data_IF_554819539342
#
_entry.id   IF_554819539342
#
_cell.length_a   1.000
_cell.length_b   1.000
_cell.length_c   1.000
_cell.angle_alpha   90.00
_cell.angle_beta   90.00
_cell.angle_gamma   90.00
#
_symmetry.space_group_name_H-M   'P 1'
#
loop_
_entity.id
_entity.type
_entity.pdbx_description
1 polymer ?
#
# COMPACT_ATOMS: atom_id res chain seq x y z
N UNK A 1 -0.82 -23.19 32.41
CA UNK A 1 -0.41 -24.70 31.69
C UNK A 1 -1.18 -24.42 30.65
N UNK A 2 -2.40 -24.32 30.33
CA UNK A 2 -3.57 -24.88 28.53
C UNK A 2 -2.72 -23.83 27.35
N UNK A 3 -2.15 -22.18 28.05
CA UNK A 3 -1.70 -21.58 26.41
C UNK A 3 0.29 -22.49 26.18
N UNK A 4 0.64 -22.59 27.10
CA UNK A 4 2.01 -23.48 26.81
C UNK A 4 1.71 -24.68 25.72
N UNK A 5 0.46 -25.37 25.85
CA UNK A 5 0.33 -26.68 25.68
C UNK A 5 -0.40 -26.50 24.02
N UNK A 6 -1.18 -25.74 23.93
CA UNK A 6 -1.28 -25.09 22.76
C UNK A 6 -0.81 -24.59 21.36
N UNK A 7 0.69 -23.37 22.09
CA UNK A 7 1.57 -23.03 21.58
C UNK A 7 3.25 -24.20 21.13
N UNK A 8 2.69 -25.59 21.98
CA UNK A 8 3.79 -26.85 21.93
C UNK A 8 3.04 -27.55 21.48
N UNK A 9 2.01 -27.90 20.92
CA UNK A 9 1.44 -28.73 19.69
C UNK A 9 1.39 -28.16 18.31
N UNK A 10 1.59 -27.17 18.18
CA UNK A 10 1.59 -26.61 16.17
C UNK A 10 3.13 -26.94 16.00
N UNK A 11 3.09 -28.02 15.06
CA UNK A 11 4.28 -28.76 14.22
C UNK A 11 4.96 -27.82 13.69
N UNK A 12 4.40 -26.34 13.62
CA UNK A 12 5.57 -25.13 13.15
C UNK A 12 5.79 -24.47 14.25
N UNK A 13 7.17 -24.46 15.17
CA UNK A 13 6.99 -22.98 15.91
C UNK A 13 6.88 -21.59 15.31
N UNK A 14 6.29 -21.39 14.53
CA UNK A 14 6.26 -20.13 13.47
C UNK A 14 4.74 -19.66 14.00
N UNK A 15 4.68 -18.41 14.86
CA UNK A 15 3.76 -17.49 15.05
C UNK A 15 3.64 -16.26 13.81
N UNK A 16 2.63 -16.39 12.66
CA UNK A 16 2.39 -15.16 11.99
C UNK A 16 1.34 -14.45 12.36
N UNK A 17 1.51 -13.16 12.23
CA UNK A 17 0.69 -12.33 12.81
C UNK A 17 0.73 -10.99 11.58
N UNK A 18 -0.37 -10.89 11.11
CA UNK A 18 -0.47 -9.84 10.07
C UNK A 18 -1.06 -8.68 11.14
N UNK A 19 -0.29 -7.64 11.23
CA UNK A 19 -0.48 -6.78 12.27
C UNK A 19 -1.70 -6.27 11.75
N UNK A 20 -2.25 -5.93 10.32
CA UNK A 20 -2.96 -4.92 10.19
C UNK A 20 -4.31 -5.62 10.79
N UNK A 21 -4.64 -6.46 10.96
CA UNK A 21 -6.02 -7.51 10.96
C UNK A 21 -6.10 -7.41 12.50
N UNK A 22 -5.22 -7.68 13.39
CA UNK A 22 -5.31 -7.36 14.64
C UNK A 22 -5.03 -6.54 15.86
N UNK A 23 -4.22 -5.13 15.13
CA UNK A 23 -4.01 -3.97 15.96
C UNK A 23 -5.10 -3.48 16.48
N UNK A 24 -6.90 -3.67 15.45
CA UNK A 24 -7.69 -2.92 16.12
C UNK A 24 -8.21 -3.74 17.22
N UNK A 25 -7.89 -5.17 17.14
CA UNK A 25 -8.54 -5.60 18.47
C UNK A 25 -8.17 -5.67 20.23
N UNK A 26 -6.42 -5.15 19.41
CA UNK A 26 -6.11 -4.93 20.97
C UNK A 26 -6.73 -3.47 21.37
N UNK A 27 -6.40 -2.54 20.61
CA UNK A 27 -6.61 -1.35 21.35
C UNK A 27 -8.13 -1.16 22.57
N UNK A 28 -8.67 -2.43 21.59
CA UNK A 28 -10.31 -2.39 22.41
C UNK A 28 -9.98 -2.87 24.19
N UNK A 29 -8.74 -3.47 24.33
CA UNK A 29 -8.44 -4.33 25.38
C UNK A 29 -7.40 -3.46 26.28
N UNK A 30 -6.90 -2.76 26.02
CA UNK A 30 -5.92 -2.39 26.72
C UNK A 30 -5.81 -0.98 27.49
N UNK A 31 -6.06 -0.75 28.81
CA UNK A 31 -6.20 0.65 29.60
C UNK A 31 -4.56 1.12 29.40
N UNK A 32 -4.66 3.00 29.98
CA UNK A 32 -3.32 3.43 29.72
C UNK A 32 -2.33 3.13 30.80
N UNK A 33 -2.36 1.93 31.28
CA UNK A 33 -1.53 1.61 32.30
C UNK A 33 -0.57 0.50 31.69
N UNK A 34 -0.56 0.43 30.72
CA UNK A 34 0.17 -0.86 30.12
C UNK A 34 1.67 -0.30 29.48
N UNK A 35 2.39 -1.36 29.60
CA UNK A 35 3.89 -1.14 28.68
C UNK A 35 3.77 -1.55 27.21
N UNK A 36 4.22 -1.04 26.58
CA UNK A 36 4.50 -0.82 25.26
C UNK A 36 4.40 -3.01 24.67
N UNK A 37 5.37 -3.49 25.35
CA UNK A 37 5.37 -4.80 25.50
C UNK A 37 4.04 -5.81 25.51
N UNK A 38 3.35 -5.05 26.67
CA UNK A 38 2.14 -6.04 26.49
C UNK A 38 1.26 -6.11 25.46
N UNK A 39 1.03 -5.25 24.56
CA UNK A 39 0.94 -5.00 23.20
C UNK A 39 1.11 -6.50 22.31
N UNK A 40 2.03 -6.32 22.05
CA UNK A 40 3.20 -7.74 21.38
C UNK A 40 2.47 -8.89 22.30
N UNK A 41 2.45 -8.86 23.38
CA UNK A 41 1.90 -10.08 23.94
C UNK A 41 0.71 -10.63 23.52
N UNK A 42 -0.33 -9.28 23.51
CA UNK A 42 -1.73 -9.35 23.25
C UNK A 42 -2.12 -9.52 21.86
N UNK A 43 -1.24 -9.50 20.81
CA UNK A 43 -1.20 -9.64 19.56
C UNK A 43 -0.54 -11.23 19.38
N UNK A 44 -0.07 -11.83 20.15
CA UNK A 44 0.32 -13.37 20.17
C UNK A 44 -0.81 -13.91 20.47
N UNK A 45 -1.38 -13.41 21.92
CA UNK A 45 -2.56 -14.55 22.15
C UNK A 45 -3.60 -14.16 21.38
N UNK A 46 -4.06 -12.84 20.71
CA UNK A 46 -5.10 -12.61 19.82
C UNK A 46 -5.08 -13.89 18.37
N UNK A 47 -3.78 -13.62 18.12
CA UNK A 47 -3.30 -14.25 16.70
C UNK A 47 -3.68 -15.88 16.83
N UNK A 48 -3.93 -16.82 18.06
CA UNK A 48 -4.06 -17.83 18.64
C UNK A 48 -5.61 -18.10 19.35
N UNK A 49 -6.33 -16.90 18.94
CA UNK A 49 -7.75 -17.17 19.41
C UNK A 49 -7.61 -17.27 20.80
N UNK A 50 -6.60 -16.39 21.59
CA UNK A 50 -6.78 -16.48 23.22
C UNK A 50 -7.14 -15.30 23.57
N UNK A 51 -8.15 -15.01 24.58
CA UNK A 51 -8.45 -13.96 25.04
C UNK A 51 -6.80 -13.11 26.11
N UNK A 52 -7.06 -12.15 25.95
CA UNK A 52 -5.84 -11.33 26.24
C UNK A 52 -5.74 -10.86 27.45
N UNK A 53 -6.35 -11.77 28.45
CA UNK A 53 -6.35 -11.69 29.83
C UNK A 53 -5.27 -11.25 30.72
N UNK A 54 -5.01 -11.10 31.86
CA UNK A 54 -4.00 -10.96 32.68
C UNK A 54 -3.03 -12.24 32.85
N UNK A 55 -3.65 -13.25 33.29
CA UNK A 55 -3.59 -14.41 33.28
C UNK A 55 -2.57 -15.22 32.45
N UNK A 56 -3.56 -15.18 30.74
CA UNK A 56 -3.06 -15.43 29.48
C UNK A 56 -1.72 -15.07 29.60
N UNK A 57 -1.36 -13.46 29.26
CA UNK A 57 -0.24 -12.99 29.65
C UNK A 57 0.84 -12.86 30.24
N UNK A 58 0.55 -13.57 31.47
CA UNK A 58 1.36 -13.99 32.35
C UNK A 58 2.29 -15.58 31.69
N UNK A 59 1.43 -16.23 31.51
CA UNK A 59 1.41 -17.43 31.06
C UNK A 59 2.40 -17.73 29.64
N UNK A 60 2.05 -16.55 29.22
CA UNK A 60 2.81 -16.31 27.60
C UNK A 60 4.29 -15.91 27.79
N UNK A 61 3.92 -14.99 28.95
CA UNK A 61 5.07 -14.26 29.46
C UNK A 61 6.73 -15.68 29.90
N UNK A 62 6.04 -16.41 30.64
CA UNK A 62 6.87 -17.37 31.21
C UNK A 62 7.26 -18.21 30.23
N UNK A 63 6.66 -18.42 29.26
CA UNK A 63 6.24 -19.39 27.98
C UNK A 63 7.50 -19.20 27.24
N UNK A 64 7.20 -17.97 26.91
CA UNK A 64 8.69 -16.90 26.07
C UNK A 64 10.20 -17.32 26.95
N UNK A 65 10.22 -17.12 28.33
CA UNK A 65 11.39 -17.25 28.78
C UNK A 65 12.08 -18.54 28.50
N UNK A 66 11.03 -19.50 28.30
CA UNK A 66 11.69 -20.89 28.16
C UNK A 66 11.88 -21.42 27.03
N UNK A 67 11.14 -20.99 26.25
CA UNK A 67 11.30 -21.32 24.56
C UNK A 67 12.41 -20.51 23.68
N UNK A 68 13.25 -21.54 23.40
CA UNK A 68 14.21 -20.72 22.56
C UNK A 68 14.62 -20.71 20.79
N UNK A 69 13.04 -21.95 20.49
CA UNK A 69 12.82 -21.98 19.41
C UNK A 69 11.72 -21.53 18.48
N UNK A 70 11.00 -20.96 19.00
CA UNK A 70 10.08 -20.03 18.40
C UNK A 70 10.92 -19.11 16.99
N UNK A 71 9.83 -18.95 16.56
CA UNK A 71 10.17 -18.09 14.93
C UNK A 71 8.70 -17.18 15.26
N UNK A 72 8.85 -15.58 15.33
CA UNK A 72 7.62 -14.64 14.86
C UNK A 72 7.62 -14.62 13.38
N UNK A 73 6.96 -14.56 12.86
CA UNK A 73 6.70 -13.37 11.81
C UNK A 73 5.75 -13.02 11.82
N UNK A 74 5.56 -11.13 11.92
CA UNK A 74 5.24 -9.82 11.94
C UNK A 74 4.70 -9.15 10.56
N UNK A 75 4.27 -9.39 9.94
CA UNK A 75 3.65 -9.00 8.72
C UNK A 75 2.69 -7.36 8.53
N UNK A 76 3.31 -6.30 7.45
CA UNK A 76 2.40 -5.37 7.57
C UNK A 76 2.64 -4.41 8.52
N UNK A 77 4.41 -3.95 8.90
CA UNK A 77 4.33 -2.86 9.72
C UNK A 77 3.64 -1.47 9.95
N UNK A 78 4.09 -1.32 8.68
CA UNK A 78 3.51 0.06 8.23
C UNK A 78 2.08 0.22 8.21
N UNK A 79 1.06 -0.06 8.15
CA UNK A 79 -0.43 -0.73 8.32
C UNK A 79 -0.35 -0.59 10.17
N UNK A 80 0.35 -1.05 10.75
CA UNK A 80 0.20 -1.03 12.18
C UNK A 80 0.37 0.06 12.80
N UNK A 81 1.60 0.39 12.04
CA UNK A 81 2.24 1.73 12.58
C UNK A 81 1.39 3.23 12.68
N UNK A 82 0.63 3.56 11.49
CA UNK A 82 -0.33 4.02 10.87
C UNK A 82 -1.12 4.32 12.31
N UNK A 83 -1.14 3.27 13.28
CA UNK A 83 -2.81 3.35 13.78
C UNK A 83 -2.08 3.20 15.24
N UNK A 84 -0.62 2.86 15.70
CA UNK A 84 -0.27 3.06 16.74
C UNK A 84 1.43 2.84 16.67
N UNK A 85 2.12 3.54 16.79
CA UNK A 85 3.04 4.44 16.79
C UNK A 85 4.63 3.25 17.50
N UNK A 86 3.98 3.02 18.59
CA UNK A 86 4.41 2.20 19.71
C UNK A 86 4.69 0.75 19.47
N UNK A 87 4.03 0.41 18.50
CA UNK A 87 4.61 -1.12 18.08
C UNK A 87 5.96 -1.55 17.98
N UNK A 88 6.68 -0.40 17.38
CA UNK A 88 8.27 -0.10 17.23
C UNK A 88 8.93 -0.16 18.44
N UNK A 89 8.65 0.16 19.51
CA UNK A 89 8.84 -0.08 20.72
C UNK A 89 8.46 -1.58 21.53
N UNK A 90 7.48 -1.77 20.77
CA UNK A 90 6.86 -2.66 21.29
C UNK A 90 7.76 -4.02 21.41
N UNK A 91 7.95 -3.73 19.85
CA UNK A 91 8.97 -4.89 19.08
C UNK A 91 10.56 -5.40 19.47
N UNK A 92 10.43 -3.98 19.70
CA UNK A 92 12.11 -3.31 20.26
C UNK A 92 12.73 -4.37 21.26
N UNK A 93 11.45 -3.96 22.67
CA UNK A 93 11.38 -4.64 23.65
C UNK A 93 11.42 -6.01 23.97
N UNK A 94 10.81 -6.45 22.88
CA UNK A 94 10.18 -8.40 22.78
C UNK A 94 11.50 -8.62 22.33
N UNK A 95 12.13 -8.22 21.80
CA UNK A 95 13.67 -9.01 21.24
C UNK A 95 14.85 -8.42 22.23
N UNK A 96 14.85 -7.46 22.97
CA UNK A 96 15.57 -7.15 24.00
C UNK A 96 15.48 -8.33 25.38
N UNK A 97 14.18 -8.84 25.53
CA UNK A 97 13.54 -9.77 26.53
C UNK A 97 14.31 -11.14 26.29
N UNK A 98 13.80 -11.25 24.46
CA UNK A 98 13.96 -12.51 23.91
C UNK A 98 14.63 -12.96 22.92
N UNK A 99 16.13 -12.82 23.01
CA UNK A 99 16.94 -12.54 22.44
C UNK A 99 17.44 -14.37 21.46
N UNK A 100 16.74 -15.02 21.54
CA UNK A 100 17.10 -16.29 20.85
C UNK A 100 15.93 -16.64 20.16
N UNK A 101 14.78 -15.72 20.44
CA UNK A 101 13.35 -16.35 19.49
C UNK A 101 13.83 -15.07 17.61
N UNK A 102 13.75 -15.63 16.95
CA UNK A 102 13.67 -14.83 15.53
C UNK A 102 12.68 -14.84 15.17
N UNK A 103 12.96 -13.20 14.69
CA UNK A 103 11.81 -12.30 14.16
C UNK A 103 11.71 -12.08 12.96
N UNK A 104 10.99 -12.10 12.37
CA UNK A 104 10.47 -11.39 10.62
C UNK A 104 9.59 -10.31 10.56
N UNK A 105 9.91 -9.32 9.88
CA UNK A 105 9.31 -8.14 9.89
C UNK A 105 9.08 -8.18 8.82
N UNK A 106 7.91 -7.24 7.85
CA UNK A 106 7.80 -6.63 6.85
C UNK A 106 7.44 -6.10 6.62
N UNK A 107 7.60 -4.70 5.93
CA UNK A 107 7.28 -3.21 5.92
C UNK A 107 7.48 -3.12 4.59
N UNK A 108 6.49 -1.62 4.45
CA UNK A 108 7.12 -1.13 2.94
C UNK A 108 8.25 -0.58 3.13
N UNK A 109 9.09 -0.22 2.09
CA UNK A 109 10.46 1.08 2.12
C UNK A 109 10.44 2.64 2.56
N UNK A 110 9.35 3.10 2.28
CA UNK A 110 8.45 4.32 1.97
C UNK A 110 8.47 4.75 3.17
N UNK A 111 8.84 4.24 4.62
CA UNK A 111 8.64 5.13 5.92
C UNK A 111 9.94 5.59 6.86
N UNK A 112 9.55 6.90 7.07
CA UNK A 112 10.87 7.00 7.85
C UNK A 112 11.15 6.53 9.48
N UNK A 113 9.99 5.81 9.77
CA UNK A 113 10.10 5.17 10.90
C UNK A 113 11.02 3.70 10.88
N UNK A 114 11.53 3.48 9.66
CA UNK A 114 12.15 2.06 9.70
C UNK A 114 13.50 2.58 10.12
N UNK A 115 14.33 3.46 10.56
CA UNK A 115 15.49 3.83 10.85
C UNK A 115 15.48 3.22 12.55
N UNK A 116 14.03 3.12 13.04
CA UNK A 116 14.04 3.12 14.31
C UNK A 116 13.83 1.89 14.76
N UNK A 117 13.33 0.88 14.04
CA UNK A 117 13.46 -1.21 13.94
C UNK A 117 14.74 -1.47 14.06
N UNK A 118 15.31 -1.70 15.32
CA UNK A 118 16.70 -2.47 15.61
C UNK A 118 16.83 -3.68 14.62
N UNK A 119 16.99 -3.74 14.37
CA UNK A 119 16.81 -5.36 12.98
C UNK A 119 17.49 -5.10 11.60
N UNK A 120 17.90 -6.17 11.02
CA UNK A 120 18.91 -6.26 10.34
C UNK A 120 18.14 -6.01 9.05
N UNK A 121 18.38 -4.95 7.94
CA UNK A 121 16.98 -4.30 7.30
C UNK A 121 17.54 -5.50 5.74
N UNK A 122 16.64 -5.95 5.13
CA UNK A 122 17.00 -6.84 3.73
C UNK A 122 15.88 -6.02 2.98
N UNK A 123 16.60 -5.40 1.85
CA UNK A 123 15.11 -4.89 1.14
C UNK A 123 15.06 -6.51 -0.44
N UNK A 124 13.59 -6.58 -0.65
CA UNK A 124 13.46 -6.75 -1.62
C UNK A 124 13.28 -6.70 -2.87
N UNK A 125 14.32 -6.81 -3.62
CA UNK A 125 14.47 -6.15 -5.05
C UNK A 125 13.40 -6.53 -6.40
N UNK A 126 13.54 -5.84 -7.24
CA UNK A 126 12.14 -6.09 -8.22
C UNK A 126 12.99 -7.41 -9.09
N UNK A 127 12.14 -8.45 -9.95
CA UNK A 127 12.40 -9.38 -10.48
C UNK A 127 13.61 -9.09 -11.52
N UNK A 128 14.54 -9.90 -11.78
CA UNK A 128 15.70 -9.65 -12.91
C UNK A 128 14.43 -10.06 -14.09
N UNK A 129 14.82 -9.98 -15.70
CA UNK A 129 14.28 -10.01 -16.75
C UNK A 129 14.27 -11.73 -16.55
N UNK A 130 15.26 -12.46 -16.04
CA UNK A 130 15.24 -13.66 -15.91
C UNK A 130 14.20 -14.18 -15.28
N UNK A 131 14.44 -14.11 -14.18
CA UNK A 131 13.45 -13.98 -12.79
C UNK A 131 11.86 -13.64 -14.12
N UNK A 132 11.55 -12.96 -14.10
CA UNK A 132 10.36 -12.45 -14.62
C UNK A 132 10.14 -13.39 -16.08
N UNK A 133 10.84 -13.92 -17.28
CA UNK A 133 10.37 -14.56 -18.09
C UNK A 133 10.18 -15.82 -17.59
N UNK A 134 10.34 -16.82 -16.48
CA UNK A 134 10.61 -17.59 -15.24
C UNK A 134 9.31 -17.50 -14.75
N UNK A 135 8.87 -16.31 -14.62
CA UNK A 135 7.19 -16.20 -13.95
C UNK A 135 6.60 -16.41 -14.90
N UNK A 136 6.59 -15.58 -16.44
CA UNK A 136 5.49 -15.60 -17.22
C UNK A 136 5.35 -16.85 -17.64
N UNK A 137 6.47 -17.24 -18.20
CA UNK A 137 6.59 -19.06 -18.71
C UNK A 137 5.79 -20.00 -17.72
N UNK A 138 5.87 -19.68 -16.14
CA UNK A 138 5.37 -20.54 -15.16
C UNK A 138 4.17 -20.54 -14.88
N UNK A 139 3.47 -19.16 -15.47
CA UNK A 139 1.66 -18.71 -15.09
C UNK A 139 1.04 -19.53 -16.22
N UNK A 140 1.64 -19.60 -17.58
CA UNK A 140 1.16 -20.31 -18.44
C UNK A 140 0.91 -21.53 -19.05
N UNK A 141 2.08 -22.35 -18.16
CA UNK A 141 2.63 -23.78 -18.43
C UNK A 141 1.17 -24.64 -18.52
N UNK A 142 0.40 -24.97 -17.67
CA UNK A 142 -0.62 -25.69 -17.87
C UNK A 142 -1.72 -25.18 -18.78
N UNK A 143 -1.44 -23.98 -19.29
CA UNK A 143 -2.99 -23.03 -19.83
C UNK A 143 -2.62 -22.71 -21.45
N UNK A 144 -1.32 -22.28 -21.78
CA UNK A 144 -1.50 -21.70 -23.23
C UNK A 144 0.50 -21.54 -23.06
N UNK A 145 1.26 -22.35 -23.44
CA UNK A 145 2.61 -22.35 -23.59
C UNK A 145 3.10 -20.75 -24.85
N UNK A 146 2.06 -21.25 -25.72
CA UNK A 146 2.73 -19.78 -27.10
C UNK A 146 2.16 -18.95 -26.65
N UNK A 147 1.34 -18.52 -25.97
CA UNK A 147 0.89 -17.23 -25.00
C UNK A 147 1.92 -16.69 -24.63
N UNK A 148 2.83 -17.14 -23.69
CA UNK A 148 4.22 -16.93 -23.23
C UNK A 148 4.79 -16.49 -23.66
N UNK A 149 5.41 -17.65 -24.37
CA UNK A 149 6.43 -16.76 -25.82
C UNK A 149 6.28 -15.72 -26.64
N UNK A 150 4.70 -15.40 -26.88
CA UNK A 150 4.44 -13.94 -27.40
C UNK A 150 4.23 -12.73 -26.12
N UNK A 151 4.08 -13.13 -25.15
CA UNK A 151 4.01 -12.34 -24.33
C UNK A 151 5.39 -12.06 -24.09
N UNK A 152 6.27 -12.38 -23.50
CA UNK A 152 7.55 -12.60 -23.77
C UNK A 152 8.69 -11.52 -24.81
N UNK A 153 8.08 -11.95 -26.18
CA UNK A 153 8.84 -11.45 -26.91
C UNK A 153 8.43 -9.59 -27.29
N UNK A 154 6.95 -9.90 -27.03
CA UNK A 154 6.06 -8.64 -26.86
C UNK A 154 6.66 -7.29 -25.78
N UNK A 155 7.29 -7.93 -24.99
CA UNK A 155 8.03 -6.63 -23.51
C UNK A 155 9.00 -6.86 -24.30
N UNK A 156 9.91 -7.66 -23.94
CA UNK A 156 11.36 -7.91 -24.41
C UNK A 156 11.84 -6.30 -25.06
N UNK A 157 13.31 -5.87 -24.14
CA UNK A 157 13.30 -4.83 -24.93
C UNK A 157 12.75 -3.32 -24.60
N UNK A 158 11.88 -3.51 -24.25
CA UNK A 158 10.91 -2.35 -24.01
C UNK A 158 10.75 -1.71 -23.05
N UNK A 159 10.67 -0.88 -22.24
CA UNK A 159 10.21 -0.19 -21.38
C UNK A 159 9.30 -0.84 -20.54
N UNK A 160 8.46 -0.69 -20.62
CA UNK A 160 7.40 -1.90 -20.13
C UNK A 160 8.29 -3.27 -19.74
N UNK A 161 8.86 -3.65 -19.89
CA UNK A 161 9.77 -4.54 -18.99
C UNK A 161 10.31 -4.88 -18.01
N UNK A 162 10.74 -3.00 -17.40
CA UNK A 162 10.91 -2.62 -16.52
C UNK A 162 10.09 -2.63 -15.86
N UNK A 163 8.61 -1.92 -15.71
CA UNK A 163 7.78 -1.48 -14.91
C UNK A 163 7.23 -3.30 -14.32
N UNK A 164 7.37 -4.15 -15.38
CA UNK A 164 6.64 -5.20 -14.81
C UNK A 164 7.14 -6.46 -13.85
N UNK A 165 8.72 -5.51 -12.91
CA UNK A 165 9.58 -6.99 -12.61
C UNK A 165 8.80 -6.83 -10.90
N UNK A 166 7.83 -6.26 -10.33
CA UNK A 166 7.45 -6.81 -9.64
C UNK A 166 6.45 -7.74 -9.52
N UNK A 167 5.95 -8.88 -8.74
CA UNK A 167 4.97 -9.87 -8.37
C UNK A 167 3.66 -9.39 -8.76
N UNK A 168 3.39 -8.57 -8.71
CA UNK A 168 2.50 -7.91 -8.54
C UNK A 168 1.78 -7.86 -9.91
N UNK A 169 2.66 -6.79 -10.53
CA UNK A 169 2.67 -5.94 -11.82
C UNK A 169 2.65 -7.43 -12.88
N UNK A 170 3.55 -8.16 -12.83
CA UNK A 170 3.93 -9.28 -13.49
C UNK A 170 2.73 -10.30 -13.93
N UNK A 171 1.73 -10.28 -12.48
CA UNK A 171 0.58 -11.23 -12.39
C UNK A 171 -0.67 -10.01 -13.30
N UNK A 172 -0.46 -8.85 -13.30
CA UNK A 172 -1.53 -7.95 -13.87
C UNK A 172 -1.25 -8.43 -15.25
N UNK A 173 -0.21 -8.14 -15.69
CA UNK A 173 0.16 -8.56 -17.20
C UNK A 173 0.09 -9.82 -17.85
N UNK A 174 0.20 -11.21 -17.04
CA UNK A 174 -0.49 -12.12 -17.76
C UNK A 174 -1.64 -12.23 -17.28
N UNK A 175 -2.39 -12.16 -16.45
CA UNK A 175 -4.04 -11.93 -16.23
C UNK A 175 -4.15 -11.13 -17.65
N UNK A 176 -4.03 -9.89 -17.81
CA UNK A 176 -4.68 -9.08 -18.88
C UNK A 176 -4.37 -10.02 -20.59
N UNK A 177 -3.29 -10.08 -20.50
CA UNK A 177 -2.48 -11.26 -21.68
C UNK A 177 -3.80 -12.70 -21.83
N UNK A 178 -3.62 -13.19 -20.46
CA UNK A 178 -5.07 -14.64 -20.89
C UNK A 178 -6.33 -13.95 -20.65
N UNK A 179 -6.69 -12.76 -21.40
CA UNK A 179 -8.02 -12.35 -21.11
C UNK A 179 -7.70 -11.70 -22.79
N UNK A 180 -6.68 -11.64 -23.47
CA UNK A 180 -6.96 -11.10 -25.10
C UNK A 180 -6.78 -9.71 -24.87
N UNK A 181 -6.57 -8.53 -23.96
CA UNK A 181 -6.00 -7.28 -23.82
C UNK A 181 -4.51 -6.93 -23.98
N UNK A 182 -4.12 -6.26 -25.13
CA UNK A 182 -3.53 -5.46 -25.28
C UNK A 182 -2.34 -4.86 -24.46
N UNK A 183 -1.08 -5.08 -24.72
CA UNK A 183 -0.04 -5.09 -23.42
C UNK A 183 0.17 -3.65 -23.23
N UNK A 184 -0.46 -3.08 -21.72
CA UNK A 184 0.03 -1.26 -21.59
C UNK A 184 1.07 -1.15 -21.50
N UNK A 185 1.58 0.26 -21.80
CA UNK A 185 3.00 1.02 -22.26
C UNK A 185 3.21 1.66 -20.82
N UNK A 186 2.30 1.36 -19.06
CA UNK A 186 2.88 2.11 -18.24
C UNK A 186 1.74 1.51 -17.14
N UNK A 187 2.44 1.75 -15.67
CA UNK A 187 1.79 1.11 -14.58
C UNK A 187 0.67 1.59 -14.52
N UNK A 188 0.44 2.61 -14.76
CA UNK A 188 -1.29 2.88 -14.68
C UNK A 188 -2.27 2.86 -15.88
N UNK A 189 -1.54 2.52 -16.53
CA UNK A 189 -2.41 1.51 -17.58
C UNK A 189 -2.45 0.30 -17.37
N UNK A 190 -1.79 -0.53 -16.82
CA UNK A 190 -2.02 -2.01 -16.75
C UNK A 190 -3.01 -1.66 -15.08
N UNK A 191 -2.94 -0.81 -14.12
CA UNK A 191 -3.91 -1.31 -13.55
C UNK A 191 -5.77 -0.51 -14.07
N UNK A 192 -5.38 0.46 -14.77
CA UNK A 192 -6.90 1.06 -15.37
C UNK A 192 -7.31 -0.06 -16.32
N UNK A 193 -6.52 -1.01 -16.93
CA UNK A 193 -7.00 -2.09 -18.20
C UNK A 193 -7.27 -3.17 -16.97
N UNK A 194 -6.81 -3.22 -16.32
CA UNK A 194 -7.46 -4.03 -15.24
C UNK A 194 -9.00 -3.63 -14.15
N UNK A 195 -9.09 -2.34 -14.07
CA UNK A 195 -10.18 -2.07 -13.49
C UNK A 195 -11.09 -2.23 -14.60
N UNK A 196 -11.19 -1.55 -15.99
CA UNK A 196 -12.03 -1.84 -16.52
C UNK A 196 -12.37 -3.29 -17.12
N UNK A 197 -11.60 -4.24 -16.78
CA UNK A 197 -12.20 -5.50 -16.89
C UNK A 197 -12.95 -5.84 -15.68
N UNK A 198 -12.68 -5.19 -14.68
CA UNK A 198 -13.32 -5.83 -13.76
C UNK A 198 -14.90 -4.97 -13.46
N UNK A 199 -15.03 -4.00 -14.07
CA UNK A 199 -16.29 -3.51 -14.52
C UNK A 199 -17.27 -3.95 -15.85
N UNK A 200 -16.65 -4.75 -16.11
CA UNK A 200 -17.26 -5.46 -17.38
C UNK A 200 -17.14 -5.13 -18.53
N UNK A 201 -16.07 -4.21 -18.59
CA UNK A 201 -15.99 -3.01 -20.10
C UNK A 201 -15.98 -4.10 -21.53
N UNK A 202 -15.26 -5.51 -21.06
CA UNK A 202 -15.41 -6.66 -21.92
C UNK A 202 -16.02 -7.78 -22.28
N UNK A 203 -17.42 -7.37 -21.04
CA UNK A 203 -18.63 -8.29 -21.16
C UNK A 203 -19.62 -8.07 -22.32
N UNK A 204 -19.82 -7.08 -22.74
CA UNK A 204 -20.42 -5.91 -23.58
C UNK A 204 -20.31 -6.76 -24.89
N UNK A 205 -18.70 -7.61 -25.15
CA UNK A 205 -18.32 -7.95 -26.55
C UNK A 205 -19.05 -9.27 -26.44
N UNK A 206 -19.57 -10.00 -24.90
CA UNK A 206 -19.73 -11.29 -24.93
C UNK A 206 -21.10 -11.65 -24.93
N UNK A 207 -22.21 -10.22 -24.65
CA UNK A 207 -23.69 -10.30 -24.76
C UNK A 207 -23.14 -11.00 -22.74
N UNK A 208 -22.90 -11.04 -22.36
CA UNK A 208 -22.78 -11.08 -20.78
C UNK A 208 -23.74 -10.15 -19.75
N UNK A 209 -24.11 -10.38 -18.82
CA UNK A 209 -24.99 -8.79 -17.99
C UNK A 209 -24.66 -9.46 -16.57
N UNK A 210 -23.86 -9.19 -16.34
CA UNK A 210 -22.78 -9.27 -14.45
C UNK A 210 -23.92 -8.10 -13.64
N UNK A 211 -23.91 -6.96 -13.62
CA UNK A 211 -24.15 -5.66 -12.89
C UNK A 211 -25.29 -5.27 -13.64
N UNK A 212 -26.01 -4.60 -12.95
CA UNK A 212 -27.13 -3.91 -13.02
C UNK A 212 -26.99 -2.58 -13.28
N UNK A 213 -25.64 -2.09 -12.82
CA UNK A 213 -25.29 -0.70 -12.99
C UNK A 213 -24.57 -0.63 -14.03
N UNK A 214 -24.51 0.34 -14.64
CA UNK A 214 -23.70 0.61 -16.13
C UNK A 214 -22.25 0.69 -15.74
N UNK A 215 -21.18 0.02 -16.88
CA UNK A 215 -19.80 0.21 -16.14
C UNK A 215 -19.20 1.69 -16.07
N UNK A 216 -19.97 2.48 -16.41
CA UNK A 216 -19.58 3.81 -16.19
C UNK A 216 -19.49 3.96 -14.54
N UNK A 217 -21.06 4.01 -14.08
CA UNK A 217 -20.89 4.14 -12.53
C UNK A 217 -19.87 3.23 -11.60
N UNK A 218 -19.66 1.94 -11.84
CA UNK A 218 -18.85 1.42 -11.10
C UNK A 218 -17.57 1.82 -11.40
N UNK A 219 -16.87 2.56 -12.34
CA UNK A 219 -15.44 2.91 -12.66
C UNK A 219 -15.58 4.17 -11.78
N UNK A 220 -16.44 5.01 -11.91
CA UNK A 220 -16.40 6.55 -11.17
C UNK A 220 -16.51 5.89 -9.99
N UNK A 221 -17.47 5.33 -9.30
CA UNK A 221 -17.50 5.00 -8.15
C UNK A 221 -16.11 4.25 -7.20
N UNK A 222 -15.31 3.31 -7.88
CA UNK A 222 -14.42 2.63 -7.85
C UNK A 222 -13.18 4.28 -7.55
N UNK A 223 -13.02 4.55 -8.33
CA UNK A 223 -12.11 5.49 -7.92
C UNK A 223 -12.24 6.99 -6.83
N UNK A 224 -13.47 7.04 -6.45
CA UNK A 224 -14.26 8.12 -5.69
C UNK A 224 -13.89 7.03 -4.20
N UNK A 225 -14.45 5.93 -4.20
CA UNK A 225 -14.02 5.19 -3.45
C UNK A 225 -12.25 5.10 -2.94
N UNK A 226 -11.73 4.81 -3.96
CA UNK A 226 -10.13 4.72 -3.64
C UNK A 226 -9.65 6.14 -2.88
N UNK A 227 -9.84 7.28 -3.91
CA UNK A 227 -9.73 8.38 -3.76
C UNK A 227 -9.89 8.76 -1.98
N UNK A 228 -11.18 8.40 -1.62
CA UNK A 228 -12.14 8.83 -0.13
C UNK A 228 -11.22 7.93 0.58
N UNK A 229 -10.74 6.67 0.71
CA UNK A 229 -10.26 6.13 1.43
C UNK A 229 -8.68 6.58 1.60
N UNK A 230 -8.01 7.02 0.86
CA UNK A 230 -6.61 7.79 0.35
C UNK A 230 -6.48 8.98 1.03
N UNK A 231 -7.53 10.19 1.05
CA UNK A 231 -7.65 11.00 1.58
C UNK A 231 -7.87 11.15 2.76
N UNK A 232 -8.46 9.87 3.75
CA UNK A 232 -8.59 9.68 5.09
C UNK A 232 -7.88 8.56 6.00
N UNK A 233 -6.76 8.93 5.04
CA UNK A 233 -5.41 7.67 5.43
C UNK A 233 -6.00 6.53 5.89
N UNK A 234 -6.88 5.74 5.42
CA UNK A 234 -7.46 4.05 5.53
C UNK A 234 -6.84 3.65 4.51
N UNK A 235 -6.85 2.37 4.65
CA UNK A 235 -6.91 1.22 3.87
C UNK A 235 -8.17 0.27 3.83
N UNK A 236 -9.00 0.22 4.42
CA UNK A 236 -10.11 -0.40 4.29
C UNK A 236 -11.44 0.28 5.43
N UNK A 237 -12.43 -0.16 4.92
CA UNK A 237 -13.41 0.46 6.05
C UNK A 237 -14.63 -0.36 5.58
N UNK A 238 -15.87 0.01 7.13
CA UNK A 238 -17.18 -0.97 6.76
C UNK A 238 -17.78 -0.61 5.43
N UNK A 239 -18.80 -1.23 5.06
CA UNK A 239 -19.76 -1.18 4.12
C UNK A 239 -20.53 -0.21 4.16
N UNK A 240 -20.86 0.07 5.19
CA UNK A 240 -21.51 1.46 5.76
C UNK A 240 -20.80 2.62 5.52
N UNK A 241 -19.59 2.88 6.03
CA UNK A 241 -18.73 4.23 5.91
C UNK A 241 -18.49 4.09 4.50
N UNK A 242 -18.19 3.12 3.50
CA UNK A 242 -18.19 3.24 1.92
C UNK A 242 -19.36 3.58 1.47
N UNK A 243 -19.91 2.96 1.39
CA UNK A 243 -21.55 3.63 1.16
C UNK A 243 -21.62 4.89 1.42
N UNK A 244 -21.29 5.43 2.61
CA UNK A 244 -21.36 6.60 2.68
C UNK A 244 -20.42 7.84 2.40
N UNK A 245 -19.00 7.56 2.35
CA UNK A 245 -18.02 8.10 1.53
C UNK A 245 -18.63 8.70 0.00
N UNK A 246 -19.21 7.28 -0.57
CA UNK A 246 -20.04 7.84 -1.83
C UNK A 246 -20.84 8.53 -1.87
N UNK A 247 -21.87 8.82 -1.33
CA UNK A 247 -23.17 9.48 -0.98
C UNK A 247 -22.63 11.18 -0.65
N UNK A 248 -21.75 10.80 0.26
CA UNK A 248 -21.50 12.30 0.86
C UNK A 248 -20.57 13.15 -0.19
N UNK A 249 -19.79 12.55 -1.79
CA UNK A 249 -19.60 13.24 -2.20
C UNK A 249 -20.34 14.20 -3.43
N UNK A 250 -19.87 15.46 -3.63
CA UNK A 250 -20.67 16.20 -4.05
C UNK A 250 -20.38 16.07 -5.39
N UNK A 251 -19.31 15.59 -6.04
CA UNK A 251 -19.15 15.66 -7.54
C UNK A 251 -19.77 13.48 -7.99
N UNK A 252 -20.13 13.27 -7.10
CA UNK A 252 -21.01 12.09 -7.39
C UNK A 252 -22.32 11.69 -7.10
N UNK A 253 -23.06 12.70 -8.00
CA UNK A 253 -24.56 12.97 -8.12
C UNK A 253 -25.84 11.62 -8.15
N UNK A 254 -25.20 11.07 -7.60
CA UNK A 254 -26.40 9.44 -7.58
C UNK A 254 -26.80 9.80 -6.17
N UNK A 255 -28.31 8.64 -6.16
CA UNK A 255 -28.78 8.44 -5.19
C UNK A 255 -28.13 7.42 -4.39
N UNK A 256 -28.86 7.49 -3.11
CA UNK A 256 -28.17 6.76 -1.88
C UNK A 256 -28.72 4.71 -2.40
N UNK A 257 -29.77 4.92 -3.45
CA UNK A 257 -29.88 3.34 -3.23
C UNK A 257 -28.85 2.77 -4.78
N UNK A 258 -28.73 3.58 -5.63
CA UNK A 258 -27.34 4.12 -6.70
C UNK A 258 -25.36 3.52 -5.96
N UNK A 259 -25.33 4.05 -4.85
CA UNK A 259 -24.51 4.12 -4.29
C UNK A 259 -24.22 2.81 -3.29
N UNK A 260 -25.34 2.13 -2.98
CA UNK A 260 -25.60 0.99 -2.10
C UNK A 260 -25.57 -0.20 -3.16
N UNK A 261 -26.25 -0.21 -4.34
CA UNK A 261 -25.62 -1.04 -5.48
C UNK A 261 -24.72 -1.10 -5.95
N UNK A 262 -23.88 0.11 -5.94
CA UNK A 262 -22.72 0.33 -6.67
C UNK A 262 -21.47 -0.14 -5.32
N UNK A 263 -21.65 -0.19 -4.45
CA UNK A 263 -20.47 -0.97 -3.59
C UNK A 263 -21.21 -2.26 -3.53
N UNK A 264 -22.42 -3.17 -3.62
CA UNK A 264 -22.36 -4.28 -3.77
C UNK A 264 -21.97 -4.92 -4.49
N UNK A 265 -22.07 -4.20 -5.93
CA UNK A 265 -21.63 -4.98 -7.42
C UNK A 265 -20.11 -4.50 -7.10
N UNK A 266 -19.29 -3.61 -6.72
CA UNK A 266 -17.83 -3.59 -6.70
C UNK A 266 -17.44 -4.99 -5.78
N UNK A 267 -17.80 -4.99 -4.76
CA UNK A 267 -17.64 -6.11 -3.86
C UNK A 267 -18.10 -7.78 -4.61
N UNK A 268 -19.58 -8.00 -5.45
CA UNK A 268 -19.62 -9.12 -5.85
C UNK A 268 -20.81 -8.24 -6.81
N UNK A 269 -20.22 -8.70 -8.41
CA UNK A 269 -19.78 -9.67 -8.86
C UNK A 269 -17.89 -9.01 -9.46
N UNK A 270 -18.05 -7.90 -9.29
CA UNK A 270 -16.65 -7.38 -9.89
C UNK A 270 -15.24 -7.32 -8.99
N UNK A 271 -15.61 -8.01 -8.05
CA UNK A 271 -14.36 -8.66 -7.29
C UNK A 271 -13.48 -7.33 -6.70
N UNK A 272 -13.99 -6.28 -7.00
CA UNK A 272 -12.83 -4.81 -6.79
C UNK A 272 -12.60 -4.63 -4.78
N UNK A 273 -13.91 -4.71 -4.49
CA UNK A 273 -13.73 -4.86 -2.96
C UNK A 273 -13.90 -5.98 -2.50
N UNK A 274 -12.97 -6.51 -1.76
CA UNK A 274 -12.04 -7.46 -0.94
C UNK A 274 -12.73 -7.69 0.50
N UNK A 275 -13.38 -8.03 1.07
CA UNK A 275 -13.93 -8.57 2.24
C UNK A 275 -12.64 -9.37 3.26
N UNK A 276 -12.35 -9.09 4.26
CA UNK A 276 -11.54 -9.70 5.40
C UNK A 276 -12.13 -9.86 6.68
N UNK A 277 -12.43 -11.58 6.55
CA UNK A 277 -12.95 -12.32 7.30
C UNK A 277 -12.33 -12.02 9.01
N UNK A 278 -11.76 -11.12 8.78
CA UNK A 278 -10.67 -11.59 10.68
C UNK A 278 -11.14 -9.67 10.99
N UNK A 279 -11.05 -9.08 10.08
CA UNK A 279 -11.12 -7.56 10.38
C UNK A 279 -12.87 -7.01 10.22
N UNK A 280 -13.34 -8.33 9.50
CA UNK A 280 -14.95 -7.89 9.45
C UNK A 280 -15.09 -6.41 8.26
N UNK A 281 -14.16 -6.02 7.38
CA UNK A 281 -13.91 -4.46 5.99
C UNK A 281 -13.23 -5.02 5.45
N UNK A 282 -13.96 -4.20 4.10
CA UNK A 282 -13.44 -4.03 2.55
C UNK A 282 -12.34 -3.04 2.82
N UNK A 283 -11.34 -3.52 1.90
CA UNK A 283 -10.44 -2.92 0.98
C UNK A 283 -10.30 -3.59 -0.49
N UNK A 284 -9.39 -2.73 -0.92
CA UNK A 284 -9.10 -3.29 -2.60
C UNK A 284 -8.16 -4.32 -2.92
N UNK A 285 -7.73 -5.15 -2.05
CA UNK A 285 -6.89 -6.32 -1.40
C UNK A 285 -5.65 -5.89 -1.91
N UNK A 286 -4.79 -4.84 -2.49
CA UNK A 286 -3.77 -3.99 -2.43
C UNK A 286 -3.70 -2.70 -2.50
N UNK A 287 -2.89 -2.07 -1.50
CA UNK A 287 -2.84 -0.38 -1.88
C UNK A 287 -2.33 0.15 -2.84
N UNK A 288 -1.73 -0.50 -3.94
CA UNK A 288 -1.40 0.06 -5.35
C UNK A 288 -2.66 -0.08 -6.08
N UNK A 289 -3.57 -1.01 -5.85
CA UNK A 289 -5.08 -0.22 -6.77
C UNK A 289 -5.31 0.80 -6.05
N UNK A 290 -5.50 0.85 -4.59
CA UNK A 290 -5.89 2.14 -4.43
C UNK A 290 -5.31 3.91 -4.22
N UNK A 291 -3.79 3.72 -4.52
CA UNK A 291 -2.97 4.31 -4.84
C UNK A 291 -3.63 4.72 -6.10
N UNK A 292 -3.50 3.83 -7.53
CA UNK A 292 -3.85 4.00 -8.92
C UNK A 292 -5.38 5.01 -9.15
N UNK A 293 -6.26 4.88 -8.07
CA UNK A 293 -8.04 4.98 -8.16
C UNK A 293 -7.60 6.48 -7.56
N UNK A 294 -6.61 6.85 -6.31
CA UNK A 294 -6.62 8.14 -5.86
C UNK A 294 -6.04 8.57 -6.79
N UNK A 295 -4.92 8.21 -7.69
CA UNK A 295 -4.06 9.01 -8.93
C UNK A 295 -5.04 9.63 -10.24
N UNK A 296 -6.22 8.52 -10.54
CA UNK A 296 -7.04 8.44 -10.86
C UNK A 296 -8.04 10.43 -11.01
N UNK A 297 -8.57 9.81 -9.75
CA UNK A 297 -9.11 11.23 -9.15
C UNK A 297 -8.32 12.49 -9.19
N UNK A 298 -7.12 12.92 -8.81
CA UNK A 298 -5.93 13.87 -9.49
C UNK A 298 -6.23 14.22 -10.71
N UNK A 299 -6.18 13.21 -11.47
CA UNK A 299 -5.96 13.44 -13.01
C UNK A 299 -7.34 14.33 -13.20
N UNK A 300 -8.23 13.80 -12.77
CA UNK A 300 -9.89 14.18 -13.65
C UNK A 300 -10.23 15.16 -12.56
N UNK A 301 -10.24 15.63 -11.56
CA UNK A 301 -10.56 16.95 -10.68
C UNK A 301 -9.67 17.25 -10.78
N UNK A 302 -9.19 18.48 -11.02
CA UNK A 302 -8.28 19.63 -10.98
C UNK A 302 -8.76 20.52 -9.85
N UNK A 303 -9.98 20.62 -9.26
CA UNK A 303 -10.18 21.63 -8.07
C UNK A 303 -9.72 20.92 -6.85
N UNK A 304 -9.00 19.45 -6.96
CA UNK A 304 -7.77 19.36 -5.71
C UNK A 304 -6.78 19.73 -5.73
N UNK A 305 -5.88 20.66 -4.59
CA UNK A 305 -4.77 21.17 -4.78
C UNK A 305 -4.18 20.33 -4.52
N UNK A 306 -3.00 20.10 -4.88
CA UNK A 306 -1.78 18.45 -4.92
C UNK A 306 -0.87 18.69 -3.65
N UNK A 307 -0.22 20.32 -4.06
CA UNK A 307 0.61 20.91 -3.62
C UNK A 307 1.18 19.79 -1.83
N UNK A 308 0.23 20.30 -0.94
CA UNK A 308 0.27 19.94 0.42
C UNK A 308 0.35 18.22 0.48
N UNK A 309 0.11 17.42 -0.10
CA UNK A 309 0.40 16.30 -0.39
C UNK A 309 2.13 15.91 -0.66
N UNK A 310 2.82 16.74 -1.47
CA UNK A 310 4.39 16.24 -1.46
C UNK A 310 4.59 15.87 -0.51
N UNK A 311 4.67 16.66 0.63
CA UNK A 311 5.25 16.26 2.13
C UNK A 311 4.44 14.90 2.69
N UNK A 312 4.09 13.92 1.96
CA UNK A 312 3.00 13.06 2.41
C UNK A 312 3.56 11.62 2.01
N UNK A 313 4.59 10.93 3.13
CA UNK A 313 5.10 9.40 2.51
C UNK A 313 3.75 8.69 2.19
N UNK A 314 2.50 8.85 2.62
CA UNK A 314 1.20 8.21 2.28
C UNK A 314 0.55 8.84 0.63
N UNK A 315 0.77 9.90 0.34
CA UNK A 315 0.92 10.02 -0.73
C UNK A 315 1.61 9.93 -1.86
N UNK A 316 3.09 10.04 -1.65
CA UNK A 316 4.09 9.21 -2.73
C UNK A 316 3.68 8.15 -3.72
N UNK A 317 3.21 6.98 -3.38
CA UNK A 317 2.72 6.40 -4.67
C UNK A 317 1.13 6.96 -5.58
N UNK A 318 0.43 7.53 -4.95
CA UNK A 318 -0.14 8.28 -5.95
C UNK A 318 0.35 9.29 -6.90
N UNK A 319 1.17 10.46 -6.20
CA UNK A 319 1.45 11.38 -6.82
C UNK A 319 2.61 10.72 -8.12
N UNK A 320 3.18 9.81 -7.56
CA UNK A 320 4.03 8.64 -8.49
C UNK A 320 3.51 8.09 -9.50
N UNK A 321 1.87 7.56 -9.74
CA UNK A 321 1.71 7.38 -10.77
C UNK A 321 0.45 8.58 -11.25
N UNK A 322 0.32 9.51 -10.80
CA UNK A 322 -0.13 10.89 -11.34
C UNK A 322 0.88 11.33 -12.26
N UNK A 323 2.50 11.67 -11.77
CA UNK A 323 3.37 11.71 -12.90
C UNK A 323 3.50 11.24 -14.05
N UNK A 324 3.13 9.48 -13.90
CA UNK A 324 2.76 9.01 -15.54
C UNK A 324 2.40 9.66 -16.60
N UNK A 325 1.20 10.82 -16.16
CA UNK A 325 0.04 11.12 -16.56
C UNK A 325 0.31 12.74 -16.92
N UNK A 326 0.40 13.00 -15.80
CA UNK A 326 1.00 14.32 -15.80
C UNK A 326 1.72 14.94 -15.59
N UNK A 327 2.04 16.37 -15.90
CA UNK A 327 4.02 17.20 -15.88
C UNK A 327 3.54 17.57 -14.55
N UNK A 328 4.62 18.14 -13.95
CA UNK A 328 4.39 18.46 -12.63
C UNK A 328 5.88 19.77 -12.37
N UNK A 329 5.80 20.08 -13.55
CA UNK A 329 7.29 20.98 -13.37
C UNK A 329 7.05 22.37 -12.19
N UNK A 330 5.62 22.98 -12.41
CA UNK A 330 5.15 23.86 -11.87
C UNK A 330 5.04 23.62 -10.43
N UNK A 331 4.62 21.96 -9.88
CA UNK A 331 4.39 21.87 -8.62
C UNK A 331 5.49 21.92 -7.81
N UNK A 332 7.18 22.12 -8.61
CA UNK A 332 8.11 22.30 -7.75
C UNK A 332 8.26 23.82 -7.53
N UNK A 333 7.86 24.81 -8.37
CA UNK A 333 7.97 25.86 -8.15
C UNK A 333 6.84 26.62 -6.78
N UNK A 334 5.60 26.03 -7.13
CA UNK A 334 4.74 26.33 -6.23
C UNK A 334 4.48 25.77 -4.95
N UNK A 335 5.23 24.51 -4.90
CA UNK A 335 5.60 24.23 -3.14
C UNK A 335 6.50 24.78 -2.81
N UNK A 336 8.00 25.37 -3.30
CA UNK A 336 8.68 26.48 -2.59
C UNK A 336 8.60 27.34 -2.42
N UNK A 337 7.81 28.21 -3.50
CA UNK A 337 6.96 29.38 -3.34
C UNK A 337 5.93 29.49 -1.40
N UNK A 338 4.90 28.02 -1.55
CA UNK A 338 4.30 28.23 -0.38
C UNK A 338 5.28 28.13 0.51
N UNK A 339 5.76 26.62 0.84
CA UNK A 339 6.47 26.48 1.85
C UNK A 339 7.85 27.13 2.05
N UNK A 340 8.45 28.11 1.39
CA UNK A 340 9.90 28.87 1.49
C UNK A 340 10.58 27.51 1.86
N UNK A 341 10.99 26.03 0.96
CA UNK A 341 12.09 24.87 1.32
C UNK A 341 10.88 23.91 0.64
N UNK A 342 11.98 23.49 -0.45
CA UNK A 342 11.78 22.19 -1.04
C UNK A 342 11.97 20.66 0.12
N UNK A 343 12.97 21.06 0.31
CA UNK A 343 13.36 20.16 1.52
C UNK A 343 12.39 18.57 1.85
N UNK A 344 11.05 19.15 2.31
CA UNK A 344 9.84 18.34 2.72
C UNK A 344 9.35 17.24 1.67
N UNK A 345 9.52 17.84 0.30
CA UNK A 345 8.69 17.36 -0.84
C UNK A 345 9.90 16.81 -1.67
N UNK A 346 11.36 16.95 -1.62
CA UNK A 346 12.42 16.09 -2.26
C UNK A 346 12.20 14.97 -2.83
N UNK A 347 11.86 14.39 -1.25
CA UNK A 347 12.46 12.79 -2.02
C UNK A 347 11.00 12.33 -2.54
N UNK A 348 9.43 12.76 -2.81
CA UNK A 348 8.33 12.82 -3.18
C UNK A 348 8.79 13.43 -5.20
N UNK A 349 9.20 14.37 -4.62
CA UNK A 349 9.29 14.94 -6.60
C UNK A 349 10.21 14.18 -7.04
N UNK A 350 11.80 13.64 -6.65
CA UNK A 350 12.48 12.87 -6.86
C UNK A 350 12.02 11.46 -7.42
N UNK A 351 11.28 10.93 -6.35
CA UNK A 351 10.11 9.32 -7.24
C UNK A 351 9.27 9.89 -7.86
N UNK A 352 8.76 10.67 -7.73
CA UNK A 352 7.90 11.14 -9.42
C UNK A 352 8.65 11.46 -10.51
N UNK A 353 9.30 12.11 -10.46
CA UNK A 353 10.99 12.09 -11.70
C UNK A 353 10.90 10.80 -12.15
N UNK A 354 11.53 9.55 -11.10
CA UNK A 354 11.99 8.55 -12.00
C UNK A 354 10.30 7.92 -12.70
N UNK A 355 9.16 8.18 -12.91
CA UNK A 355 7.90 8.01 -13.15
C UNK A 355 7.73 8.82 -14.40
N UNK A 356 7.86 9.75 -14.80
CA UNK A 356 8.36 10.82 -16.20
C UNK A 356 9.04 9.57 -17.27
N UNK A 357 8.63 10.10 -18.66
CA UNK A 357 9.72 9.65 -19.84
C UNK A 357 11.14 10.15 -19.59
N UNK A 358 11.40 8.99 -19.68
CA UNK A 358 13.43 8.85 -20.33
C UNK A 358 14.16 10.32 -20.26
N UNK A 359 13.32 10.64 -21.07
CA UNK A 359 13.99 11.87 -21.68
C UNK A 359 13.60 13.31 -20.92
N UNK A 360 12.99 13.45 -20.05
CA UNK A 360 12.19 14.51 -19.38
C UNK A 360 12.99 14.37 -18.19
N UNK A 361 13.36 13.12 -17.56
CA UNK A 361 13.91 12.90 -16.16
C UNK A 361 15.06 13.95 -16.05
N UNK A 362 16.22 14.04 -17.04
CA UNK A 362 17.07 14.67 -16.59
C UNK A 362 17.13 16.73 -16.10
N UNK A 363 16.03 16.74 -17.10
CA UNK A 363 15.64 18.24 -16.60
C UNK A 363 14.88 18.04 -15.45
N UNK A 364 14.33 17.55 -14.69
CA UNK A 364 13.60 17.64 -13.41
C UNK A 364 14.31 17.32 -12.68
N UNK A 365 15.19 16.11 -12.44
CA UNK A 365 16.13 16.15 -11.62
C UNK A 365 17.66 17.61 -11.50
N UNK A 366 17.48 18.29 -12.40
CA UNK A 366 18.26 19.51 -12.64
C UNK A 366 17.75 20.30 -11.88
N UNK A 367 16.37 20.48 -12.10
CA UNK A 367 15.50 21.82 -11.64
C UNK A 367 15.67 21.40 -10.15
N UNK A 368 15.22 20.49 -9.74
CA UNK A 368 14.94 19.62 -7.89
C UNK A 368 16.17 19.96 -7.40
N UNK A 369 17.92 19.68 -8.21
CA UNK A 369 18.93 20.39 -7.30
C UNK A 369 19.27 21.89 -7.23
N UNK A 370 18.53 22.14 -8.45
CA UNK A 370 18.57 23.77 -8.09
C UNK A 370 17.95 24.85 -6.78
N UNK A 371 16.58 24.08 -6.93
CA UNK A 371 15.95 24.41 -5.72
C UNK A 371 16.32 24.04 -4.43
N UNK A 372 17.14 22.73 -4.12
CA UNK A 372 17.29 22.28 -3.28
C UNK A 372 19.12 23.14 -2.44
N UNK A 373 19.67 23.50 -3.86
CA UNK A 373 20.72 24.55 -3.38
C UNK A 373 20.39 25.78 -3.34
N UNK A 374 19.19 26.59 -3.87
CA UNK A 374 18.53 27.97 -2.88
C UNK A 374 18.49 27.57 -1.72
N UNK A 375 17.92 26.80 -1.47
CA UNK A 375 17.44 26.93 0.21
C UNK A 375 18.69 26.48 1.16
N UNK A 376 19.33 25.83 0.89
CA UNK A 376 20.97 25.74 1.60
C UNK A 376 21.49 27.28 1.38
N UNK A 377 21.17 28.64 0.29
CA UNK A 377 21.60 29.52 0.58
C UNK A 377 20.82 30.50 1.58
N UNK A 378 19.50 30.29 1.13
CA UNK A 378 18.69 30.77 2.59
C UNK A 378 19.46 30.57 3.82
N UNK A 379 19.79 29.29 4.34
CA UNK A 379 19.64 28.65 5.50
C UNK A 379 21.06 29.31 6.09
N UNK A 380 22.35 29.64 5.35
CA UNK A 380 23.72 29.87 5.47
C UNK A 380 23.23 31.63 5.70
N UNK A 381 22.51 32.40 5.24
CA UNK A 381 21.91 33.62 5.73
C UNK A 381 21.66 34.10 6.76
N UNK A 382 20.96 33.33 7.37
CA UNK A 382 20.03 32.97 8.83
C UNK A 382 21.23 32.75 9.78
N UNK A 383 22.02 32.35 9.72
CA UNK A 383 22.86 31.92 11.12
C UNK A 383 24.30 33.05 10.51
N UNK A 384 24.68 34.08 10.24
CA UNK A 384 25.28 35.18 10.46
C UNK A 384 24.70 36.18 11.29
N UNK A 385 23.47 36.24 11.48
CA UNK A 385 22.85 37.09 12.24
C UNK A 385 22.54 37.33 13.73
N UNK A 386 22.77 35.97 14.22
CA UNK A 386 22.85 35.94 15.87
C UNK A 386 23.87 36.27 16.95
N UNK A 387 25.10 36.85 16.10
CA UNK A 387 26.08 37.73 17.10
C UNK A 387 26.36 39.25 16.75
N UNK A 388 25.36 40.16 16.86
CA UNK A 388 26.43 41.88 17.29
C UNK A 388 24.84 42.37 17.84
N UNK A 389 24.94 42.88 19.14
CA UNK A 389 24.75 43.40 19.75
C UNK A 389 24.28 43.10 21.38
#
# INVERSE_FOLDING_TARGET
>A
MYVRKLLSENSSKVIYIPLNRFINKVKIILNDNNSDYDILISLILISKEIEATTENSINLKNYLLEEKKLKIVLDGLDEAYAKYPGIIDSINDFKIKHPSIQMIISSRDCVSYLSKVNFLGITLLPFSESQLYKFITSWFKEKNSNLSQQLIESIKGKEICEIVKTPLLATLLCDLAEKGIDIPSSESEIFTKRLELFCGVYDTYKDIKRTTLSQSILYRSSIKIGYAFHQRNIRSATKEDIVSFLNNDTSFNYSKETCLTAVEELITPCNILVFDHISEIFSFGHLRYQEHLASLELIQNRSIEIIHYLKSDWWRGVLCLYAQACEFYSLIEDFTIKYHNIEPALITLEEMAKFRPQKERNSINYLLKKYEETDDSFSYENEWDIDYY
#
